data_IF_637501894732
#
_entry.id   IF_637501894732
#
_cell.length_a   1.000
_cell.length_b   1.000
_cell.length_c   1.000
_cell.angle_alpha   90.00
_cell.angle_beta   90.00
_cell.angle_gamma   90.00
#
_symmetry.space_group_name_H-M   'P 1'
#
loop_
_entity.id
_entity.type
_entity.pdbx_description
1 polymer ?
#
# COMPACT_ATOMS: atom_id res chain seq x y z
N UNK A 1 22.85 11.84 -32.50
CA UNK A 1 22.09 11.22 -31.42
C UNK A 1 20.95 12.35 -31.16
N UNK A 2 21.49 13.85 -31.42
CA UNK A 2 20.60 15.49 -31.01
C UNK A 2 19.46 15.68 -31.77
N UNK A 3 18.63 14.66 -32.47
CA UNK A 3 17.55 14.77 -32.90
C UNK A 3 16.29 14.45 -32.37
N UNK A 4 16.64 13.82 -31.15
CA UNK A 4 15.69 13.35 -30.19
C UNK A 4 15.62 13.79 -29.35
N UNK A 5 16.19 15.07 -28.56
CA UNK A 5 16.70 15.83 -27.28
C UNK A 5 17.08 14.83 -26.15
N UNK A 6 18.10 13.94 -26.39
CA UNK A 6 18.59 12.94 -25.77
C UNK A 6 19.95 14.43 -25.13
N UNK A 7 20.36 14.28 -23.67
CA UNK A 7 21.13 15.08 -23.02
C UNK A 7 22.63 14.73 -23.65
N UNK A 8 23.56 15.13 -23.82
CA UNK A 8 24.94 15.11 -24.34
C UNK A 8 25.60 14.08 -22.93
N UNK A 9 25.24 14.74 -21.55
CA UNK A 9 25.79 14.30 -20.67
C UNK A 9 24.87 13.56 -19.69
N UNK A 10 24.98 12.71 -18.71
CA UNK A 10 24.62 12.34 -17.49
C UNK A 10 24.06 13.83 -16.63
N UNK A 11 25.17 14.83 -16.42
CA UNK A 11 24.93 15.91 -15.59
C UNK A 11 24.02 17.12 -16.79
N UNK A 12 23.96 16.86 -17.90
CA UNK A 12 23.27 17.83 -18.50
C UNK A 12 21.70 17.00 -18.46
N UNK A 13 21.84 15.94 -18.67
CA UNK A 13 20.41 15.42 -17.82
C UNK A 13 19.78 15.91 -16.57
N UNK A 14 20.52 15.77 -15.42
CA UNK A 14 20.42 16.06 -14.48
C UNK A 14 20.06 17.69 -13.80
N UNK A 15 21.27 18.63 -14.87
CA UNK A 15 20.68 20.17 -15.07
C UNK A 15 19.52 19.71 -15.42
N UNK A 16 18.54 19.42 -16.91
CA UNK A 16 17.67 19.87 -17.17
C UNK A 16 16.66 18.89 -16.03
N UNK A 17 16.50 17.68 -15.45
CA UNK A 17 15.56 17.23 -14.33
C UNK A 17 15.30 18.54 -13.14
N UNK A 18 17.04 18.74 -12.76
CA UNK A 18 16.59 19.77 -11.65
C UNK A 18 16.12 21.48 -12.14
N UNK A 19 15.68 21.49 -13.34
CA UNK A 19 15.31 22.96 -13.95
C UNK A 19 16.74 23.78 -13.60
N UNK A 20 17.71 23.73 -13.63
CA UNK A 20 18.75 24.20 -13.72
C UNK A 20 19.32 25.07 -15.17
N UNK A 21 19.24 26.53 -14.70
CA UNK A 21 20.06 27.34 -16.45
C UNK A 21 21.15 26.13 -17.13
N UNK A 22 20.44 26.41 -18.40
CA UNK A 22 19.54 27.27 -19.23
C UNK A 22 18.13 26.53 -19.61
N UNK A 23 17.75 25.32 -18.48
CA UNK A 23 16.67 24.85 -18.96
C UNK A 23 15.84 25.41 -17.67
N UNK A 24 14.47 25.43 -18.30
CA UNK A 24 13.59 25.60 -17.01
C UNK A 24 12.83 24.42 -16.80
N UNK A 25 12.04 25.06 -15.28
CA UNK A 25 11.29 23.15 -15.14
C UNK A 25 10.35 22.55 -15.75
N UNK A 26 10.50 21.79 -16.52
CA UNK A 26 9.91 20.80 -17.29
C UNK A 26 9.80 19.64 -16.68
N UNK A 27 8.16 19.93 -16.02
CA UNK A 27 7.82 19.01 -14.90
C UNK A 27 7.59 17.23 -16.02
N UNK A 28 8.09 17.17 -16.94
CA UNK A 28 7.80 15.89 -17.94
C UNK A 28 9.08 15.59 -18.69
N UNK A 29 10.08 16.11 -17.87
CA UNK A 29 11.91 14.98 -18.82
C UNK A 29 11.85 13.63 -17.81
N UNK A 30 11.81 12.49 -18.10
CA UNK A 30 12.62 11.19 -17.35
C UNK A 30 13.72 10.69 -17.82
N UNK A 31 14.68 10.39 -16.85
CA UNK A 31 16.12 10.30 -17.27
C UNK A 31 16.20 8.57 -17.20
N UNK A 32 16.12 7.52 -17.93
CA UNK A 32 16.82 6.27 -17.77
C UNK A 32 18.07 6.04 -18.30
N UNK A 33 18.83 5.96 -17.09
CA UNK A 33 20.35 5.50 -16.89
C UNK A 33 20.83 4.53 -15.65
N UNK A 34 22.15 4.14 -15.49
CA UNK A 34 22.80 3.06 -14.34
C UNK A 34 22.23 3.29 -13.20
N UNK A 35 21.49 2.05 -12.69
CA UNK A 35 20.92 1.98 -11.63
C UNK A 35 21.65 2.75 -10.21
N UNK A 36 23.22 2.21 -10.35
CA UNK A 36 23.53 2.70 -9.24
C UNK A 36 24.35 4.50 -9.54
N UNK A 37 24.32 4.56 -10.47
CA UNK A 37 24.56 6.53 -10.52
C UNK A 37 23.12 7.07 -10.09
N UNK A 38 22.57 6.61 -10.87
CA UNK A 38 21.05 7.09 -10.34
C UNK A 38 20.96 7.38 -9.12
N UNK A 39 21.22 6.42 -8.31
CA UNK A 39 20.85 5.71 -6.72
C UNK A 39 21.84 6.71 -5.81
N UNK A 40 23.40 6.56 -6.87
CA UNK A 40 23.96 7.51 -6.21
C UNK A 40 23.60 9.08 -5.88
N UNK A 41 23.54 9.65 -6.84
CA UNK A 41 22.43 10.96 -6.80
C UNK A 41 20.77 11.22 -6.40
N UNK A 42 20.64 10.16 -6.06
CA UNK A 42 19.44 9.90 -5.35
C UNK A 42 19.67 10.02 -3.68
N UNK A 43 21.48 9.36 -2.96
CA UNK A 43 21.39 9.71 -1.87
C UNK A 43 22.21 11.11 -1.46
N UNK A 44 22.62 11.84 -2.45
CA UNK A 44 23.11 13.10 -1.93
C UNK A 44 22.14 13.90 -2.21
N UNK A 45 20.88 14.14 -3.02
CA UNK A 45 20.02 14.91 -3.43
C UNK A 45 19.16 14.36 -3.36
N UNK A 46 17.84 15.43 -2.38
CA UNK A 46 16.45 14.92 -2.27
C UNK A 46 15.31 15.34 -3.53
N UNK A 47 16.54 16.02 -4.46
CA UNK A 47 15.41 17.23 -5.40
C UNK A 47 14.33 15.63 -6.64
N UNK A 48 15.18 15.00 -6.42
CA UNK A 48 14.49 13.74 -7.68
C UNK A 48 13.86 12.61 -6.81
N UNK A 49 12.68 11.72 -7.66
CA UNK A 49 12.26 10.81 -7.06
C UNK A 49 12.80 9.52 -8.23
N UNK A 50 13.60 8.69 -7.66
CA UNK A 50 14.02 7.27 -8.36
C UNK A 50 13.02 6.66 -8.32
N UNK A 51 12.91 5.92 -9.29
CA UNK A 51 11.09 4.99 -9.60
C UNK A 51 12.22 3.88 -8.98
N UNK A 52 11.44 3.01 -8.32
CA UNK A 52 11.58 1.87 -7.82
C UNK A 52 12.02 0.36 -8.73
N UNK A 53 13.06 0.53 -9.01
CA UNK A 53 13.48 -0.79 -9.86
C UNK A 53 14.33 -0.90 -10.86
N UNK A 54 15.35 -2.44 -11.30
CA UNK A 54 15.94 -1.94 -12.53
C UNK A 54 15.35 -2.38 -13.64
N UNK A 55 15.56 -2.09 -14.51
CA UNK A 55 15.04 -2.95 -15.63
C UNK A 55 15.02 -4.24 -16.41
N UNK A 56 16.83 -3.88 -15.88
CA UNK A 56 17.78 -5.29 -16.45
C UNK A 56 19.15 -4.81 -15.57
N UNK A 57 19.44 -6.20 -14.74
CA UNK A 57 20.87 -6.64 -13.70
C UNK A 57 21.67 -7.41 -14.80
N UNK A 58 22.55 -5.97 -14.71
CA UNK A 58 23.55 -6.03 -15.78
C UNK A 58 24.91 -6.44 -14.48
N UNK A 59 26.08 -7.58 -14.36
CA UNK A 59 26.78 -7.41 -13.63
C UNK A 59 28.15 -6.56 -14.19
N UNK A 60 29.11 -6.03 -13.45
CA UNK A 60 30.28 -4.92 -13.69
C UNK A 60 31.41 -6.13 -13.75
N UNK A 61 31.97 -5.88 -15.14
CA UNK A 61 33.03 -7.04 -15.16
C UNK A 61 34.65 -6.85 -15.77
N UNK A 62 35.74 -7.11 -15.37
CA UNK A 62 36.85 -6.37 -15.84
C UNK A 62 37.27 -7.45 -17.04
N UNK A 63 37.59 -6.64 -18.13
CA UNK A 63 37.82 -7.14 -18.93
C UNK A 63 39.15 -7.50 -19.39
N UNK A 64 39.81 -8.37 -19.78
CA UNK A 64 41.08 -8.82 -20.10
C UNK A 64 41.42 -9.33 -21.21
N UNK A 65 42.72 -9.19 -21.63
CA UNK A 65 43.43 -9.85 -23.03
C UNK A 65 42.89 -11.08 -23.06
N UNK A 66 42.47 -11.73 -24.17
CA UNK A 66 41.78 -13.15 -24.52
C UNK A 66 43.25 -14.02 -24.76
N UNK A 67 43.20 -15.01 -24.11
CA UNK A 67 44.32 -15.65 -23.31
C UNK A 67 45.50 -15.43 -22.19
N UNK A 68 45.06 -14.53 -21.41
CA UNK A 68 46.04 -14.00 -20.73
C UNK A 68 45.87 -14.77 -19.42
N UNK A 69 46.92 -15.29 -18.50
CA UNK A 69 46.92 -16.05 -17.74
C UNK A 69 46.37 -15.15 -16.39
N UNK A 70 46.53 -13.37 -16.17
CA UNK A 70 45.77 -12.70 -15.38
C UNK A 70 44.36 -13.46 -15.02
N UNK A 71 43.54 -13.57 -15.99
CA UNK A 71 42.11 -13.81 -15.90
C UNK A 71 41.76 -14.70 -14.93
N UNK A 72 42.51 -15.71 -14.46
CA UNK A 72 42.77 -16.58 -13.86
C UNK A 72 42.76 -16.25 -12.24
N UNK A 73 43.82 -15.32 -12.11
CA UNK A 73 44.33 -14.58 -10.85
C UNK A 73 43.34 -13.54 -10.40
N UNK A 74 42.59 -12.91 -11.41
CA UNK A 74 41.76 -12.18 -10.66
C UNK A 74 39.98 -12.67 -10.29
N UNK A 75 40.03 -13.80 -11.40
CA UNK A 75 38.78 -14.80 -10.57
C UNK A 75 38.79 -15.08 -9.12
N UNK A 76 40.23 -15.63 -8.87
CA UNK A 76 40.46 -16.36 -7.68
C UNK A 76 40.37 -14.79 -6.81
N UNK A 77 41.20 -14.27 -6.88
CA UNK A 77 41.10 -12.81 -5.94
C UNK A 77 39.92 -12.24 -5.72
N UNK A 78 38.72 -11.94 -6.94
CA UNK A 78 37.56 -11.57 -6.49
C UNK A 78 36.70 -12.61 -5.35
N UNK A 79 36.68 -13.78 -5.58
CA UNK A 79 36.02 -15.30 -5.16
C UNK A 79 36.77 -14.57 -3.60
N UNK A 80 38.09 -14.58 -3.48
CA UNK A 80 38.56 -14.55 -1.46
C UNK A 80 38.33 -13.32 -1.34
N UNK A 81 37.81 -12.23 -1.85
CA UNK A 81 37.61 -10.97 -1.61
C UNK A 81 35.77 -11.02 -1.62
N UNK A 82 34.88 -11.84 -1.79
CA UNK A 82 34.06 -11.88 -1.52
C UNK A 82 33.51 -12.47 0.02
N UNK A 83 34.53 -14.30 0.10
CA UNK A 83 34.35 -14.83 0.78
C UNK A 83 34.79 -13.92 2.49
N UNK A 84 35.54 -13.21 2.34
CA UNK A 84 35.88 -12.32 3.32
C UNK A 84 35.74 -11.28 3.68
N UNK A 85 34.01 -11.02 2.95
CA UNK A 85 33.19 -10.01 3.30
C UNK A 85 33.53 -8.41 3.15
N UNK A 86 34.82 -8.94 2.15
CA UNK A 86 35.35 -7.08 1.53
C UNK A 86 34.42 -6.57 0.65
N UNK A 87 33.60 -7.06 0.29
CA UNK A 87 32.67 -6.21 -0.89
C UNK A 87 32.08 -5.86 0.13
N UNK A 88 31.02 -6.48 0.75
CA UNK A 88 30.20 -6.48 2.00
C UNK A 88 30.92 -4.30 2.79
N UNK A 89 31.84 -4.50 3.14
CA UNK A 89 32.51 -4.01 3.80
C UNK A 89 32.87 -2.44 3.08
N UNK A 90 32.87 -2.25 1.56
CA UNK A 90 33.54 -1.67 1.04
C UNK A 90 31.88 -0.82 0.48
N UNK A 91 30.67 -1.75 0.44
CA UNK A 91 29.53 -1.07 0.16
C UNK A 91 29.33 -0.56 1.45
N UNK A 92 29.09 -0.70 2.55
CA UNK A 92 29.20 -0.13 3.54
C UNK A 92 29.37 1.58 3.96
N UNK A 93 30.92 1.30 3.67
CA UNK A 93 31.78 2.51 3.53
C UNK A 93 31.35 3.52 2.30
N UNK A 94 30.81 3.20 1.21
CA UNK A 94 31.08 3.99 0.20
C UNK A 94 29.10 4.35 -0.20
N UNK A 95 28.47 3.33 0.61
CA UNK A 95 27.02 3.93 0.23
C UNK A 95 26.36 4.38 1.74
N UNK A 96 27.00 3.15 2.91
CA UNK A 96 26.07 3.56 4.06
C UNK A 96 26.63 4.91 5.20
N UNK A 97 27.66 4.69 4.90
CA UNK A 97 29.08 5.92 5.91
C UNK A 97 29.36 6.68 5.13
N UNK A 98 28.44 7.62 3.38
CA UNK A 98 28.86 8.38 2.71
C UNK A 98 29.03 9.68 3.57
N UNK A 99 29.91 10.49 3.79
CA UNK A 99 29.49 11.44 4.46
C UNK A 99 28.74 12.87 3.52
N UNK A 100 28.51 12.37 2.07
CA UNK A 100 27.30 13.30 1.23
C UNK A 100 26.19 12.77 1.28
N UNK A 101 25.87 12.02 2.27
CA UNK A 101 24.21 11.35 2.34
C UNK A 101 23.72 12.11 3.24
N UNK A 102 22.82 12.33 2.53
CA UNK A 102 21.57 13.10 3.31
C UNK A 102 20.98 12.26 3.47
N UNK A 103 20.28 12.63 5.10
CA UNK A 103 19.24 11.62 5.85
C UNK A 103 17.95 11.79 6.37
N UNK A 104 18.09 13.23 5.63
CA UNK A 104 16.58 13.58 5.44
C UNK A 104 15.73 14.49 4.24
N UNK A 105 16.20 13.10 3.56
CA UNK A 105 15.28 13.69 2.50
C UNK A 105 13.49 13.69 2.60
N UNK A 106 12.74 14.53 2.44
CA UNK A 106 11.31 14.21 2.69
C UNK A 106 10.99 12.75 1.87
N UNK A 107 10.44 12.22 2.67
CA UNK A 107 10.19 10.64 2.02
C UNK A 107 8.83 11.28 1.12
N UNK A 108 9.09 11.79 -0.19
CA UNK A 108 8.01 12.00 -1.03
C UNK A 108 8.08 10.86 -2.19
N UNK A 109 7.46 10.25 -2.01
CA UNK A 109 6.80 8.87 -2.78
C UNK A 109 7.81 7.93 -2.58
N UNK A 110 8.10 7.35 -1.58
CA UNK A 110 7.67 6.01 -1.05
C UNK A 110 6.40 5.55 -0.86
N UNK A 111 5.83 5.65 -2.02
CA UNK A 111 4.52 5.20 -2.78
C UNK A 111 4.79 3.52 -2.39
N UNK A 112 5.33 2.81 -1.21
CA UNK A 112 4.57 1.48 -0.79
C UNK A 112 3.05 1.94 -0.45
N UNK A 113 2.86 0.78 -1.76
CA UNK A 113 1.57 0.40 -2.05
C UNK A 113 0.78 0.17 -1.17
N UNK A 114 0.60 0.67 0.32
CA UNK A 114 -0.17 0.77 1.36
C UNK A 114 -1.37 1.34 1.20
N UNK A 115 -2.82 1.14 1.24
CA UNK A 115 -4.09 1.53 1.04
C UNK A 115 -4.30 3.06 1.74
N UNK A 116 -3.77 4.04 0.96
CA UNK A 116 -3.84 5.03 1.80
C UNK A 116 -4.99 5.74 2.29
N UNK A 117 -5.45 6.43 3.33
CA UNK A 117 -6.52 6.62 4.07
C UNK A 117 -7.19 7.69 2.99
N UNK A 118 -6.90 8.29 2.08
CA UNK A 118 -7.66 9.40 1.19
C UNK A 118 -7.58 8.78 0.17
N UNK A 119 -7.77 7.53 -0.16
CA UNK A 119 -8.05 6.45 -0.86
C UNK A 119 -9.66 5.54 -0.54
N UNK A 120 -9.65 5.13 0.63
CA UNK A 120 -10.82 4.46 1.48
C UNK A 120 -11.77 5.51 1.95
N UNK A 121 -11.38 6.20 1.99
CA UNK A 121 -12.20 7.62 2.67
C UNK A 121 -14.10 7.37 1.93
N UNK A 122 -13.77 7.17 1.01
CA UNK A 122 -15.22 6.94 0.11
C UNK A 122 -16.21 6.04 0.78
N UNK A 123 -15.77 5.20 1.04
CA UNK A 123 -16.47 3.86 1.54
C UNK A 123 -16.76 4.34 3.22
N UNK A 124 -16.52 4.90 3.86
CA UNK A 124 -16.31 5.93 5.49
C UNK A 124 -17.70 6.13 5.11
N UNK A 125 -17.44 7.39 4.07
CA UNK A 125 -18.57 8.68 3.59
C UNK A 125 -20.26 7.74 3.04
N UNK A 126 -20.19 6.47 2.76
CA UNK A 126 -21.20 6.15 2.22
C UNK A 126 -21.59 5.37 3.23
N UNK A 127 -20.75 4.78 4.03
CA UNK A 127 -21.53 4.06 5.19
C UNK A 127 -22.28 5.08 6.30
N UNK A 128 -21.34 6.46 6.65
CA UNK A 128 -22.14 7.08 7.30
C UNK A 128 -23.49 7.77 7.12
N UNK A 129 -23.51 7.94 5.83
CA UNK A 129 -24.84 9.00 4.75
C UNK A 129 -25.66 7.19 4.93
N UNK A 130 -25.36 6.30 5.03
CA UNK A 130 -26.24 5.17 5.05
C UNK A 130 -27.02 5.07 6.04
N UNK A 131 -26.18 4.81 7.25
CA UNK A 131 -26.36 4.59 8.62
C UNK A 131 -27.38 5.52 9.31
N UNK A 132 -27.21 7.14 9.01
CA UNK A 132 -28.08 8.15 9.13
C UNK A 132 -29.49 8.13 8.35
N UNK A 133 -29.42 8.33 6.99
CA UNK A 133 -31.01 7.47 6.82
C UNK A 133 -31.45 6.43 6.49
N UNK A 134 -31.04 5.10 7.21
CA UNK A 134 -31.47 3.92 8.19
C UNK A 134 -31.90 4.70 9.36
N UNK A 135 -31.39 5.37 10.19
CA UNK A 135 -31.84 5.98 11.46
C UNK A 135 -33.14 6.73 10.75
N UNK A 136 -32.95 7.47 10.28
CA UNK A 136 -34.31 7.97 9.90
C UNK A 136 -35.54 7.86 9.38
N UNK A 137 -35.02 6.54 8.57
CA UNK A 137 -36.46 6.16 7.89
C UNK A 137 -37.30 5.39 9.04
N UNK A 138 -36.74 4.59 10.19
CA UNK A 138 -37.21 3.62 11.15
C UNK A 138 -37.97 4.77 12.05
N UNK A 139 -37.10 5.54 12.11
CA UNK A 139 -38.21 6.76 13.21
C UNK A 139 -39.50 7.41 12.66
N UNK A 140 -39.34 8.09 10.85
CA UNK A 140 -40.45 8.08 10.19
C UNK A 140 -41.61 7.06 10.27
N UNK A 141 -40.94 5.90 9.99
CA UNK A 141 -41.74 4.26 10.14
C UNK A 141 -42.35 4.34 11.42
N UNK A 142 -42.12 4.14 12.54
CA UNK A 142 -42.28 4.02 13.95
C UNK A 142 -43.69 5.52 14.03
N UNK A 143 -43.13 7.04 13.85
CA UNK A 143 -44.00 7.84 13.92
C UNK A 143 -45.67 7.51 12.90
N UNK A 144 -45.19 7.43 11.82
CA UNK A 144 -46.54 6.80 11.33
C UNK A 144 -47.05 5.70 11.42
N UNK A 145 -46.65 4.70 12.13
CA UNK A 145 -47.16 3.68 12.92
C UNK A 145 -47.63 4.32 14.05
N UNK A 146 -47.41 5.11 14.75
CA UNK A 146 -48.11 5.18 16.14
C UNK A 146 -49.15 6.44 15.64
N UNK A 147 -48.85 6.98 14.84
CA UNK A 147 -49.91 8.17 14.29
C UNK A 147 -51.11 7.30 13.54
N UNK A 148 -50.99 6.52 13.25
CA UNK A 148 -51.95 5.17 12.42
C UNK A 148 -52.50 4.59 13.30
N UNK A 149 -51.75 4.34 14.43
CA UNK A 149 -52.36 3.19 15.79
C UNK A 149 -53.28 4.27 16.16
N UNK A 150 -52.81 5.50 17.04
CA UNK A 150 -54.02 6.59 17.82
C UNK A 150 -54.85 7.08 16.79
N UNK A 151 -55.17 6.94 15.58
CA UNK A 151 -56.62 7.54 14.72
C UNK A 151 -57.37 5.79 14.45
N UNK A 152 -56.80 4.79 14.64
CA UNK A 152 -57.35 3.37 14.73
C UNK A 152 -57.88 3.46 16.09
N UNK A 153 -57.06 3.40 17.16
CA UNK A 153 -57.71 2.99 18.60
C UNK A 153 -58.87 4.33 19.14
N UNK A 154 -58.76 5.49 18.62
CA UNK A 154 -59.90 6.68 18.38
C UNK A 154 -61.31 6.06 17.98
N UNK A 155 -61.01 5.54 16.59
CA UNK A 155 -62.10 4.78 16.40
C UNK A 155 -62.63 3.72 16.58
N UNK A 156 -61.80 2.72 17.89
CA UNK A 156 -62.10 2.00 18.27
C UNK A 156 -62.73 2.49 19.91
N UNK A 157 -62.42 3.29 20.52
CA UNK A 157 -63.18 4.01 21.42
C UNK A 157 -63.98 4.00 21.13
N UNK A 158 -64.46 5.11 20.03
CA UNK A 158 -66.00 5.68 19.74
C UNK A 158 -67.27 4.83 19.76
N UNK A 159 -66.70 3.17 19.01
CA UNK A 159 -67.25 2.62 18.97
C UNK A 159 -67.11 1.16 20.19
N UNK A 160 -66.85 1.57 20.98
CA UNK A 160 -67.05 1.32 22.49
C UNK A 160 -66.28 -0.81 22.07
N UNK A 161 -64.93 -0.38 21.98
CA UNK A 161 -64.47 -1.75 21.80
C UNK A 161 -63.78 -2.35 23.43
N UNK A 162 -63.94 -3.43 24.09
CA UNK A 162 -63.26 -3.60 25.53
C UNK A 162 -61.99 -3.76 25.18
N UNK A 163 -61.43 -3.42 26.09
CA UNK A 163 -59.93 -3.25 25.77
C UNK A 163 -59.29 -4.77 27.06
N UNK A 164 -60.46 -5.77 27.20
CA UNK A 164 -59.63 -7.21 27.75
C UNK A 164 -59.19 -8.32 26.78
N UNK A 165 -59.20 -8.10 26.01
CA UNK A 165 -59.04 -9.52 24.93
C UNK A 165 -57.47 -9.49 23.93
N UNK A 166 -56.76 -8.34 24.27
CA UNK A 166 -55.37 -8.41 23.52
C UNK A 166 -54.59 -9.25 24.21
N UNK A 167 -54.44 -10.72 23.84
CA UNK A 167 -53.63 -11.52 24.53
C UNK A 167 -52.22 -11.16 24.23
N UNK A 168 -50.95 -11.17 24.25
CA UNK A 168 -49.82 -10.66 24.10
C UNK A 168 -49.15 -12.10 23.42
N UNK A 169 -49.04 -11.36 21.50
CA UNK A 169 -47.95 -12.52 20.96
C UNK A 169 -46.92 -12.37 21.28
N UNK A 170 -46.54 -13.71 22.25
CA UNK A 170 -44.95 -13.71 22.66
C UNK A 170 -44.46 -13.80 21.15
N UNK A 171 -43.43 -13.45 20.66
CA UNK A 171 -42.75 -13.80 19.13
C UNK A 171 -41.48 -14.08 19.83
N UNK A 172 -41.36 -15.41 19.80
CA UNK A 172 -40.19 -16.55 20.63
C UNK A 172 -39.27 -15.85 19.32
N UNK A 173 -38.78 -14.83 18.87
CA UNK A 173 -37.54 -15.16 18.00
C UNK A 173 -36.15 -16.24 18.21
N UNK A 174 -37.04 -17.57 18.25
CA UNK A 174 -35.36 -18.58 18.58
C UNK A 174 -34.83 -18.79 18.10
N UNK A 175 -33.75 -17.52 17.46
CA UNK A 175 -32.52 -18.31 17.09
C UNK A 175 -31.90 -19.41 17.40
N UNK A 176 -32.05 -20.69 16.27
CA UNK A 176 -31.04 -21.53 16.66
C UNK A 176 -29.52 -21.72 15.96
N UNK A 177 -28.45 -21.18 16.96
CA UNK A 177 -27.48 -21.22 15.84
C UNK A 177 -27.26 -22.78 15.69
N UNK A 178 -27.22 -23.27 14.43
CA UNK A 178 -26.49 -24.29 14.23
C UNK A 178 -25.08 -24.77 13.72
N UNK A 179 -24.57 -24.76 14.87
CA UNK A 179 -23.02 -25.12 15.09
C UNK A 179 -22.96 -26.61 14.89
N UNK A 180 -22.59 -26.60 13.77
CA UNK A 180 -22.28 -28.53 13.42
C UNK A 180 -20.46 -28.25 13.82
N UNK A 181 -20.05 -29.23 15.42
CA UNK A 181 -18.33 -29.12 15.24
C UNK A 181 -18.71 -30.22 15.18
N UNK A 182 -17.36 -30.61 14.24
CA UNK A 182 -16.65 -31.95 13.27
C UNK A 182 -15.45 -32.21 14.34
N UNK A 183 -15.26 -32.57 15.45
CA UNK A 183 -14.27 -33.27 16.03
C UNK A 183 -13.65 -34.16 15.16
N UNK A 184 -12.83 -33.86 14.68
CA UNK A 184 -11.59 -34.87 13.73
C UNK A 184 -10.75 -35.43 15.03
N UNK A 185 -11.02 -36.92 15.47
CA UNK A 185 -10.60 -37.62 16.28
C UNK A 185 -8.81 -37.92 15.81
N UNK A 186 -8.07 -37.10 16.55
CA UNK A 186 -6.59 -37.39 17.02
C UNK A 186 -6.06 -37.50 15.43
N UNK A 187 -5.33 -36.59 15.56
CA UNK A 187 -3.14 -36.71 14.94
C UNK A 187 -2.82 -35.08 14.79
N UNK A 188 -1.92 -35.01 16.08
CA UNK A 188 -0.76 -33.91 16.28
C UNK A 188 -1.29 -32.47 16.62
N UNK A 189 -0.43 -32.19 18.09
CA UNK A 189 -1.21 -30.78 18.91
C UNK A 189 -0.55 -29.90 18.50
N UNK A 190 0.07 -29.33 17.01
CA UNK A 190 0.34 -28.19 16.76
C UNK A 190 0.04 -27.15 15.82
N UNK A 191 -1.40 -27.42 15.50
CA UNK A 191 -2.03 -26.15 14.13
C UNK A 191 -2.99 -25.14 14.87
N UNK A 192 -3.04 -24.04 14.37
CA UNK A 192 -3.71 -23.14 14.41
C UNK A 192 -5.25 -23.27 14.57
N UNK A 193 -5.99 -22.48 15.20
CA UNK A 193 -7.53 -22.12 15.00
C UNK A 193 -7.36 -21.14 14.42
N UNK A 194 -7.50 -21.65 12.15
CA UNK A 194 -8.03 -20.90 11.35
C UNK A 194 -9.84 -20.59 11.16
N UNK A 195 -9.98 -19.33 11.39
CA UNK A 195 -11.89 -19.19 11.26
C UNK A 195 -12.03 -18.49 9.67
N UNK A 196 -12.55 -19.54 8.97
CA UNK A 196 -13.10 -18.91 7.65
C UNK A 196 -14.65 -18.89 7.94
N UNK A 197 -15.56 -17.08 7.79
CA UNK A 197 -16.43 -16.98 7.64
C UNK A 197 -16.96 -17.38 6.22
N UNK A 198 -18.30 -17.87 5.65
CA UNK A 198 -18.93 -17.67 4.64
C UNK A 198 -20.62 -17.30 5.28
#
# INVERSE_FOLDING_TARGET
>A
MDEYGYPVSTEDALNRMFGLPPYKNDSNFALIDESTELRYWALTNCSFFLFEGEFTKKPYAIAVQQGSPIKDIFNYALIELEKNNTMKRLKEKWWDNNPKRVYNCPERINRSEGLHIGNIGGIFIVLAVGNVLGFLIVILQYWWYCLRSRTRLGKLLENGFPLDKVKPKKFWVRIKPKLRIIIHPDKNPSAGVEIEEL
#
